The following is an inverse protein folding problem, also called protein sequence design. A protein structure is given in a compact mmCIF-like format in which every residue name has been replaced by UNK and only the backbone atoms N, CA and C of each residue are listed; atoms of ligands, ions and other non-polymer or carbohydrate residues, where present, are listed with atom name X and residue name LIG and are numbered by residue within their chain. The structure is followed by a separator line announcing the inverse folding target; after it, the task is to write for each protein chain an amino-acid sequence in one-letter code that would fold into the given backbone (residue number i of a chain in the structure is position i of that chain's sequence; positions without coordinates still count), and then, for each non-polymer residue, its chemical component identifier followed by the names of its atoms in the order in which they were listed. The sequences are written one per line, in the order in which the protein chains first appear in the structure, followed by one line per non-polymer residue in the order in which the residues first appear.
data_IF_896642488135
#
_entry.id   IF_896642488135
#
_cell.length_a   1.000
_cell.length_b   1.000
_cell.length_c   1.000
_cell.angle_alpha   90.00
_cell.angle_beta   90.00
_cell.angle_gamma   90.00
#
_symmetry.space_group_name_H-M   'P 1'
#
loop_
_entity.id
_entity.type
_entity.pdbx_description
1 polymer ?
#
# COMPACT_ATOMS: atom_id res chain seq x y z
N UNK A 1 76.16 -25.00 -6.54
CA UNK A 1 76.38 -24.99 -8.18
C UNK A 1 75.48 -25.79 -8.48
N UNK A 2 74.17 -25.97 -8.54
CA UNK A 2 72.95 -26.66 -8.93
C UNK A 2 72.16 -26.53 -10.10
N UNK A 3 71.43 -27.51 -10.51
CA UNK A 3 71.11 -27.75 -11.43
C UNK A 3 69.35 -27.26 -11.38
N UNK A 4 68.97 -26.94 -12.66
CA UNK A 4 67.12 -27.09 -12.78
C UNK A 4 66.52 -27.40 -12.24
N UNK A 5 65.21 -26.28 -12.84
CA UNK A 5 63.77 -26.30 -13.32
C UNK A 5 63.51 -25.01 -13.52
N UNK A 6 62.62 -25.56 -14.77
CA UNK A 6 61.65 -24.46 -15.12
C UNK A 6 60.35 -24.84 -14.49
N UNK A 7 59.49 -24.06 -14.10
CA UNK A 7 57.88 -23.60 -13.79
C UNK A 7 57.78 -22.24 -14.46
N UNK A 8 56.80 -22.78 -15.39
CA UNK A 8 55.29 -22.39 -15.56
C UNK A 8 55.33 -20.56 -15.10
N UNK A 9 54.86 -19.68 -16.56
CA UNK A 9 53.83 -18.93 -16.20
C UNK A 9 53.55 -18.34 -17.93
N UNK A 10 52.84 -19.30 -18.69
CA UNK A 10 51.44 -18.88 -19.40
C UNK A 10 50.28 -18.49 -18.93
N UNK A 11 49.43 -17.21 -19.42
CA UNK A 11 48.31 -17.47 -18.77
C UNK A 11 48.18 -16.48 -17.77
N UNK A 12 49.07 -15.06 -18.02
CA UNK A 12 47.96 -13.77 -17.12
C UNK A 12 47.55 -12.41 -17.90
N UNK A 13 47.29 -12.93 -19.27
CA UNK A 13 46.01 -12.41 -19.73
C UNK A 13 44.57 -12.60 -19.87
N UNK A 14 44.45 -13.16 -19.02
CA UNK A 14 42.59 -13.73 -18.44
C UNK A 14 42.43 -12.94 -17.43
N UNK A 15 43.29 -12.22 -16.52
CA UNK A 15 42.45 -12.15 -14.61
C UNK A 15 42.07 -10.67 -14.72
N UNK A 16 42.42 -10.02 -16.06
CA UNK A 16 41.78 -7.86 -15.96
C UNK A 16 41.03 -7.93 -16.12
N UNK A 17 39.65 -9.24 -16.72
CA UNK A 17 38.57 -9.28 -17.13
C UNK A 17 37.88 -8.98 -16.24
N UNK A 18 37.35 -9.38 -15.13
CA UNK A 18 36.90 -9.66 -14.11
C UNK A 18 36.48 -8.66 -12.69
N UNK A 19 37.58 -7.99 -12.91
CA UNK A 19 37.83 -7.25 -11.93
C UNK A 19 37.19 -5.30 -12.07
N UNK A 20 36.80 -5.70 -13.34
CA UNK A 20 36.23 -3.99 -13.43
C UNK A 20 34.81 -4.23 -13.53
N UNK A 21 34.28 -4.80 -13.19
CA UNK A 21 33.01 -5.01 -12.79
C UNK A 21 32.74 -4.48 -11.43
N UNK A 22 33.63 -4.38 -10.40
CA UNK A 22 33.22 -4.20 -8.86
C UNK A 22 33.48 -2.51 -8.88
N UNK A 23 34.33 -2.12 -9.84
CA UNK A 23 34.63 -1.19 -9.37
C UNK A 23 33.43 0.15 -10.50
N UNK A 24 32.34 -0.35 -11.15
CA UNK A 24 31.56 0.87 -11.44
C UNK A 24 30.42 0.71 -10.77
N UNK A 25 30.08 0.04 -9.68
CA UNK A 25 29.42 0.30 -8.22
C UNK A 25 28.85 0.91 -7.55
N UNK A 26 29.87 1.96 -7.75
CA UNK A 26 30.32 3.11 -6.23
C UNK A 26 29.90 4.42 -6.86
N UNK A 27 29.77 4.84 -8.14
CA UNK A 27 29.69 6.07 -8.42
C UNK A 27 28.44 6.77 -8.84
N UNK A 28 27.24 5.52 -8.81
CA UNK A 28 25.93 6.05 -9.21
C UNK A 28 25.12 6.62 -8.00
N UNK A 29 25.94 6.83 -7.04
CA UNK A 29 25.05 7.63 -5.75
C UNK A 29 24.28 9.14 -6.67
N UNK A 30 23.48 8.71 -7.43
CA UNK A 30 22.67 9.87 -8.12
C UNK A 30 21.75 9.55 -7.27
N UNK A 31 21.84 10.41 -5.72
CA UNK A 31 20.69 11.36 -4.99
C UNK A 31 19.99 11.81 -6.09
N UNK A 32 18.62 10.86 -6.32
CA UNK A 32 17.68 11.50 -7.31
C UNK A 32 17.12 12.90 -6.73
N UNK A 33 17.48 13.62 -6.41
CA UNK A 33 16.88 15.61 -5.52
C UNK A 33 15.01 14.82 -6.40
N UNK A 34 14.89 14.91 -5.62
CA UNK A 34 12.95 14.82 -5.68
C UNK A 34 12.31 16.02 -5.64
N UNK A 35 12.96 16.86 -6.93
CA UNK A 35 12.69 18.44 -7.28
C UNK A 35 11.21 18.64 -7.38
N UNK A 36 10.73 18.67 -6.43
CA UNK A 36 9.34 19.49 -6.06
C UNK A 36 8.46 19.37 -7.15
N UNK A 37 7.68 17.96 -7.33
CA UNK A 37 6.26 17.79 -8.16
C UNK A 37 5.68 17.92 -7.27
N UNK A 38 4.37 19.21 -7.25
CA UNK A 38 3.02 19.22 -6.35
C UNK A 38 2.68 17.62 -6.02
N UNK A 39 1.86 17.53 -5.48
CA UNK A 39 1.31 16.53 -4.45
C UNK A 39 0.81 15.83 -6.32
N UNK A 40 1.54 14.75 -6.32
CA UNK A 40 0.99 13.95 -7.29
C UNK A 40 -0.07 13.29 -8.04
N UNK A 41 -1.16 12.95 -6.50
CA UNK A 41 -2.50 13.12 -6.58
C UNK A 41 -3.72 14.36 -6.83
N UNK A 42 -3.49 15.24 -7.27
CA UNK A 42 -3.67 16.08 -7.38
C UNK A 42 -3.79 16.73 -8.81
N UNK A 43 -2.70 16.80 -9.78
CA UNK A 43 -2.54 16.28 -11.09
C UNK A 43 -3.15 15.12 -11.34
N UNK A 44 -3.25 13.64 -10.44
CA UNK A 44 -3.89 12.53 -11.62
C UNK A 44 -5.15 12.76 -11.13
N UNK A 45 -5.61 13.10 -9.97
CA UNK A 45 -7.24 13.74 -9.91
C UNK A 45 -7.31 14.80 -11.01
N UNK A 46 -6.67 15.59 -11.01
CA UNK A 46 -7.36 16.77 -12.73
C UNK A 46 -6.76 15.99 -13.73
N UNK A 47 -6.17 14.93 -14.51
CA UNK A 47 -6.77 13.83 -15.33
C UNK A 47 -8.58 13.34 -15.38
N UNK A 48 -9.01 13.24 -14.29
CA UNK A 48 -10.06 12.66 -14.01
C UNK A 48 -10.99 14.10 -14.62
N UNK A 49 -10.95 14.81 -15.36
CA UNK A 49 -12.11 15.60 -15.82
C UNK A 49 -13.19 15.61 -16.49
N UNK A 50 -13.28 14.16 -17.49
CA UNK A 50 -14.39 14.12 -18.15
C UNK A 50 -15.47 13.18 -17.26
N UNK A 51 -15.00 12.72 -15.96
CA UNK A 51 -15.90 11.40 -14.97
C UNK A 51 -16.14 12.13 -13.73
N UNK A 52 -15.80 13.98 -13.30
CA UNK A 52 -16.25 14.70 -12.50
C UNK A 52 -17.68 13.86 -11.70
N UNK A 53 -18.60 14.22 -12.24
CA UNK A 53 -19.92 14.09 -11.66
C UNK A 53 -20.19 12.41 -11.00
N UNK A 54 -19.60 11.59 -11.49
CA UNK A 54 -18.96 10.15 -10.94
C UNK A 54 -18.43 10.29 -9.68
N UNK A 55 -17.84 10.76 -9.80
CA UNK A 55 -16.32 11.34 -8.61
C UNK A 55 -17.10 11.76 -7.70
N UNK A 56 -17.66 12.97 -7.89
CA UNK A 56 -17.90 13.70 -7.18
C UNK A 56 -19.29 13.41 -6.45
N UNK A 57 -20.34 12.61 -6.90
CA UNK A 57 -21.50 11.64 -5.97
C UNK A 57 -20.56 10.79 -4.95
N UNK A 58 -19.36 10.03 -5.74
CA UNK A 58 -18.82 9.16 -5.14
C UNK A 58 -17.66 9.62 -3.52
N UNK A 59 -17.48 10.94 -3.80
CA UNK A 59 -17.20 11.58 -2.85
C UNK A 59 -17.71 12.09 -1.80
N UNK A 60 -18.95 12.52 -2.06
CA UNK A 60 -20.16 13.11 -0.86
C UNK A 60 -20.75 11.83 -0.40
N UNK A 61 -21.00 10.81 -1.15
CA UNK A 61 -22.10 9.49 -0.31
C UNK A 61 -20.63 8.93 0.33
N UNK A 62 -19.31 9.03 0.23
CA UNK A 62 -17.69 8.38 1.53
C UNK A 62 -18.26 9.43 2.61
N UNK A 63 -18.16 10.57 2.12
CA UNK A 63 -17.65 11.74 3.11
C UNK A 63 -18.97 11.63 4.33
N UNK A 64 -20.49 11.49 3.97
CA UNK A 64 -21.37 11.25 4.38
C UNK A 64 -21.23 9.89 4.83
N UNK A 65 -20.98 9.03 4.65
CA UNK A 65 -20.50 7.21 5.49
C UNK A 65 -19.81 7.62 6.49
N UNK A 66 -18.73 8.81 6.45
CA UNK A 66 -18.06 8.62 7.52
C UNK A 66 -18.57 9.38 8.64
N UNK A 67 -19.37 9.92 9.13
CA UNK A 67 -20.39 10.42 9.75
C UNK A 67 -21.32 9.32 10.77
N UNK A 68 -21.85 8.20 10.12
CA UNK A 68 -22.26 7.34 10.30
C UNK A 68 -22.05 7.42 11.55
N UNK A 69 -20.58 6.89 11.92
CA UNK A 69 -20.00 5.73 13.00
C UNK A 69 -20.12 7.04 14.00
N UNK A 70 -19.97 8.12 14.19
CA UNK A 70 -20.05 9.17 15.30
C UNK A 70 -21.43 9.45 15.72
N UNK A 71 -22.30 9.69 14.59
CA UNK A 71 -23.87 9.16 14.98
C UNK A 71 -24.17 8.28 15.82
N UNK A 72 -23.89 7.09 15.49
CA UNK A 72 -24.15 5.83 16.11
C UNK A 72 -23.70 5.99 17.41
N UNK A 73 -22.81 6.38 17.51
CA UNK A 73 -21.98 6.63 18.84
C UNK A 73 -23.34 7.57 20.07
N UNK A 74 -23.31 8.78 19.10
CA UNK A 74 -24.27 9.11 19.79
C UNK A 74 -26.00 8.44 20.10
N UNK A 75 -26.45 8.18 19.33
CA UNK A 75 -27.70 7.66 19.48
C UNK A 75 -27.29 6.50 20.64
N UNK A 76 -26.33 5.55 20.97
CA UNK A 76 -25.62 4.09 21.63
C UNK A 76 -25.75 5.43 22.67
N UNK A 77 -25.27 6.58 23.22
CA UNK A 77 -24.75 7.26 24.13
C UNK A 77 -26.73 7.57 24.88
N UNK A 78 -27.65 7.79 23.92
CA UNK A 78 -28.79 7.85 24.92
C UNK A 78 -29.48 6.45 25.67
N UNK A 79 -28.90 5.24 25.34
CA UNK A 79 -29.45 4.26 25.43
C UNK A 79 -29.00 4.00 26.71
N UNK A 80 -27.86 4.95 26.92
CA UNK A 80 -27.80 5.26 29.04
C UNK A 80 -28.74 6.29 29.52
N UNK A 81 -29.64 6.93 29.48
CA UNK A 81 -30.79 7.67 29.48
C UNK A 81 -31.96 7.07 29.79
N UNK A 82 -31.74 5.77 29.48
CA UNK A 82 -33.11 5.25 29.29
C UNK A 82 -33.05 4.26 30.66
N UNK A 83 -31.82 3.85 31.01
CA UNK A 83 -31.19 3.21 33.05
C UNK A 83 -32.26 3.91 34.03
N UNK A 84 -32.19 5.23 33.86
CA UNK A 84 -32.72 5.68 35.03
C UNK A 84 -34.61 6.13 35.11
N UNK A 85 -34.81 5.71 33.93
CA UNK A 85 -36.13 5.42 34.12
C UNK A 85 -36.94 4.74 34.28
N UNK A 86 -37.93 4.91 35.60
CA UNK A 86 -38.85 3.75 36.09
C UNK A 86 -40.30 3.38 35.53
N UNK A 87 -40.87 4.62 34.62
CA UNK A 87 -41.68 3.51 34.06
C UNK A 87 -41.64 2.91 32.93
N UNK A 88 -41.74 1.70 33.37
CA UNK A 88 -42.19 0.16 31.91
C UNK A 88 -42.52 0.74 30.39
N UNK A 89 -43.61 1.47 30.19
CA UNK A 89 -44.36 1.56 29.51
C UNK A 89 -43.72 2.57 28.66
N UNK A 90 -43.70 3.84 29.17
CA UNK A 90 -42.59 4.88 28.65
C UNK A 90 -40.83 4.40 27.75
N UNK A 91 -40.89 3.40 28.40
CA UNK A 91 -38.75 2.56 28.03
C UNK A 91 -39.26 2.13 27.20
N UNK A 92 -40.24 1.05 26.67
CA UNK A 92 -40.15 0.30 25.85
C UNK A 92 -40.90 1.25 24.70
N UNK A 93 -41.40 1.83 24.59
CA UNK A 93 -41.78 2.80 23.68
C UNK A 93 -40.43 4.03 22.64
N UNK A 94 -39.38 4.39 24.27
CA UNK A 94 -37.87 5.00 23.65
C UNK A 94 -37.63 3.69 23.04
N UNK A 95 -36.94 2.78 23.77
CA UNK A 95 -36.27 1.72 23.10
C UNK A 95 -36.55 0.89 21.75
N UNK A 96 -37.85 1.13 21.47
CA UNK A 96 -38.32 0.61 19.90
C UNK A 96 -38.24 2.24 19.28
N UNK A 97 -38.26 3.12 19.12
CA UNK A 97 -37.79 4.18 18.14
C UNK A 97 -36.77 4.10 18.86
N UNK A 98 -35.53 4.15 19.30
CA UNK A 98 -34.20 4.40 19.30
C UNK A 98 -33.46 2.94 18.83
N UNK A 99 -34.38 1.68 18.53
CA UNK A 99 -34.19 0.63 17.84
C UNK A 99 -33.90 0.87 16.23
N UNK A 100 -35.32 1.67 15.64
CA UNK A 100 -35.79 1.66 14.68
C UNK A 100 -34.47 2.88 13.88
N UNK A 101 -34.17 3.83 14.91
CA UNK A 101 -33.22 4.72 14.37
C UNK A 101 -31.94 3.64 13.84
N UNK A 102 -31.24 3.17 15.26
CA UNK A 102 -30.21 1.85 14.74
C UNK A 102 -30.12 1.59 13.49
N UNK A 103 -31.39 0.62 13.32
CA UNK A 103 -31.55 0.02 11.94
C UNK A 103 -31.90 1.07 10.64
N UNK A 104 -32.36 2.10 10.70
CA UNK A 104 -31.84 3.32 9.51
C UNK A 104 -30.78 3.67 9.76
N UNK A 105 -30.02 4.27 10.50
CA UNK A 105 -28.29 4.46 10.52
C UNK A 105 -27.51 3.17 9.50
N UNK A 106 -27.81 2.31 10.57
CA UNK A 106 -26.69 1.04 9.18
C UNK A 106 -27.34 0.72 7.82
N UNK A 107 -28.44 1.12 7.41
CA UNK A 107 -29.24 0.74 6.46
C UNK A 107 -28.57 1.65 5.19
N UNK A 108 -28.63 3.04 6.07
CA UNK A 108 -28.34 4.30 5.57
C UNK A 108 -26.69 4.54 4.89
N UNK A 109 -25.82 3.82 5.93
CA UNK A 109 -24.31 3.37 5.92
C UNK A 109 -24.35 2.62 4.77
N UNK A 110 -24.51 1.37 4.92
CA UNK A 110 -24.48 0.20 4.48
C UNK A 110 -24.88 0.83 2.40
N UNK A 111 -25.76 1.31 1.84
CA UNK A 111 -26.20 1.96 1.16
C UNK A 111 -25.34 3.29 0.48
N UNK A 112 -24.71 4.21 1.45
CA UNK A 112 -23.81 5.09 1.38
C UNK A 112 -22.17 4.75 0.88
N UNK A 113 -21.88 3.81 1.67
CA UNK A 113 -20.83 3.16 1.42
C UNK A 113 -20.82 2.19 0.09
N UNK A 114 -21.77 1.39 -0.10
CA UNK A 114 -21.59 0.46 -1.47
C UNK A 114 -21.69 1.56 -2.79
N UNK A 115 -22.84 1.94 -2.52
CA UNK A 115 -23.24 2.91 -4.06
C UNK A 115 -21.90 4.22 -4.05
N UNK A 116 -21.66 4.63 -3.15
CA UNK A 116 -19.97 5.59 -3.16
C UNK A 116 -18.62 4.94 -3.51
N UNK A 117 -18.65 3.83 -3.21
CA UNK A 117 -17.59 2.59 -3.22
C UNK A 117 -17.43 2.31 -5.06
N UNK A 118 -18.97 1.80 -5.29
CA UNK A 118 -19.10 1.27 -6.81
C UNK A 118 -19.21 2.64 -7.74
N UNK A 119 -19.42 3.66 -7.01
CA UNK A 119 -19.08 5.24 -8.32
C UNK A 119 -17.44 5.52 -8.27
N UNK A 120 -17.01 5.38 -7.35
CA UNK A 120 -15.36 5.33 -7.21
C UNK A 120 -14.44 4.16 -7.89
N UNK A 121 -15.03 2.98 -7.49
CA UNK A 121 -14.39 2.01 -8.57
C UNK A 121 -14.22 1.93 -10.05
N UNK A 122 -15.84 2.45 -10.41
CA UNK A 122 -16.17 3.01 -11.70
C UNK A 122 -15.46 4.31 -12.78
N UNK A 123 -15.16 5.29 -11.85
CA UNK A 123 -14.65 6.03 -12.43
C UNK A 123 -13.09 5.98 -12.16
N UNK A 124 -12.30 4.89 -11.16
CA UNK A 124 -11.09 4.70 -10.92
C UNK A 124 -11.09 3.77 -12.69
N UNK A 125 -11.83 2.67 -12.58
CA UNK A 125 -11.41 1.89 -13.98
C UNK A 125 -11.07 3.13 -15.24
N UNK A 126 -12.08 3.47 -15.76
CA UNK A 126 -12.50 4.40 -16.58
C UNK A 126 -11.10 4.93 -16.73
N UNK A 127 -10.33 5.82 -15.86
CA UNK A 127 -9.62 6.63 -15.75
C UNK A 127 -8.26 5.77 -16.00
N UNK A 128 -8.25 4.45 -15.32
CA UNK A 128 -7.28 3.41 -15.78
C UNK A 128 -7.12 2.87 -17.29
N UNK A 129 -7.98 2.71 -17.75
CA UNK A 129 -8.28 2.72 -19.15
C UNK A 129 -7.95 3.94 -20.12
N UNK A 130 -7.91 5.47 -19.88
CA UNK A 130 -8.07 6.08 -20.37
C UNK A 130 -5.90 6.14 -20.21
N UNK A 131 -5.82 6.34 -18.72
CA UNK A 131 -4.05 6.42 -18.69
C UNK A 131 -3.43 5.58 -19.70
N UNK A 132 -3.95 3.82 -19.59
CA UNK A 132 -2.96 2.83 -20.45
C UNK A 132 -2.93 3.14 -21.96
N UNK A 133 -4.42 3.78 -22.72
CA UNK A 133 -4.59 4.32 -23.88
C UNK A 133 -3.32 5.23 -24.37
N UNK A 134 -3.33 5.93 -23.31
CA UNK A 134 -2.10 7.72 -23.47
C UNK A 134 -0.93 7.14 -23.09
N UNK A 135 -0.60 6.63 -22.25
CA UNK A 135 0.87 5.80 -22.11
C UNK A 135 1.38 5.21 -23.23
N UNK A 136 0.61 4.38 -23.57
CA UNK A 136 0.41 2.90 -25.05
C UNK A 136 0.74 4.06 -26.39
N UNK A 137 0.03 5.02 -26.19
CA UNK A 137 0.03 5.57 -27.71
C UNK A 137 1.18 7.14 -27.44
N UNK A 138 1.66 6.80 -26.14
CA UNK A 138 3.01 7.85 -25.85
C UNK A 138 4.23 7.07 -26.28
N UNK A 139 4.43 5.68 -26.17
CA UNK A 139 5.23 4.72 -26.66
C UNK A 139 5.55 4.88 -27.83
N UNK A 140 4.37 4.83 -28.35
CA UNK A 140 4.36 4.38 -29.98
C UNK A 140 4.79 5.86 -30.32
N UNK A 141 4.77 6.78 -30.43
CA UNK A 141 5.45 7.78 -31.37
C UNK A 141 7.19 7.97 -30.53
N UNK A 142 7.87 7.29 -29.82
CA UNK A 142 8.59 7.39 -29.46
C UNK A 142 10.21 7.27 -30.14
N UNK A 143 11.19 7.82 -30.80
CA UNK A 143 12.09 7.38 -31.49
C UNK A 143 12.84 6.11 -31.44
N UNK A 144 13.27 5.12 -32.54
CA UNK A 144 13.78 4.15 -32.53
C UNK A 144 15.13 3.67 -31.37
N UNK A 145 15.69 5.23 -31.45
CA UNK A 145 17.11 4.87 -30.67
C UNK A 145 16.69 4.50 -29.13
N UNK A 146 15.35 5.63 -28.74
CA UNK A 146 15.42 5.24 -27.15
C UNK A 146 14.54 3.79 -26.53
N UNK A 147 14.77 3.19 -27.53
CA UNK A 147 14.22 1.97 -26.98
C UNK A 147 15.36 0.67 -27.10
N UNK A 148 16.48 1.62 -27.72
CA UNK A 148 18.23 0.90 -27.50
C UNK A 148 18.61 1.03 -26.48
N UNK A 149 17.50 1.71 -25.09
CA UNK A 149 18.21 1.77 -24.07
C UNK A 149 17.70 0.70 -23.08
N UNK A 150 18.55 0.02 -22.55
CA UNK A 150 18.47 -1.14 -21.53
C UNK A 150 16.70 -1.01 -20.55
N UNK A 151 16.71 0.00 -20.20
CA UNK A 151 15.14 0.49 -19.30
C UNK A 151 14.33 0.50 -20.08
N UNK A 152 13.94 0.63 -21.61
CA UNK A 152 12.94 1.16 -22.09
C UNK A 152 12.79 -0.67 -23.52
N UNK A 153 13.03 -1.45 -22.75
CA UNK A 153 12.98 -2.58 -23.52
C UNK A 153 11.56 -2.87 -23.68
N UNK A 154 11.09 -3.24 -25.07
CA UNK A 154 9.55 -3.91 -24.33
C UNK A 154 9.00 -4.83 -23.53
N UNK A 155 9.69 -5.79 -23.41
CA UNK A 155 9.08 -6.12 -21.95
C UNK A 155 8.99 -6.10 -20.35
N UNK A 156 9.91 -4.61 -20.46
CA UNK A 156 10.60 -3.88 -19.47
C UNK A 156 8.93 -2.78 -19.46
N UNK A 157 8.80 -2.57 -20.45
CA UNK A 157 7.48 -1.20 -21.01
C UNK A 157 6.03 -1.98 -20.60
N UNK A 158 6.05 -3.06 -21.05
CA UNK A 158 4.51 -3.87 -20.85
C UNK A 158 4.90 -4.34 -19.57
N UNK A 159 5.26 -4.61 -18.63
CA UNK A 159 5.52 -4.83 -17.18
C UNK A 159 5.27 -3.37 -16.56
N UNK A 160 5.66 -2.32 -16.81
CA UNK A 160 5.20 -0.97 -16.62
C UNK A 160 4.10 -0.29 -17.03
N UNK A 161 3.55 -0.54 -18.15
CA UNK A 161 2.43 -0.56 -18.70
C UNK A 161 1.32 -1.33 -17.45
N UNK A 162 1.36 -2.33 -17.20
CA UNK A 162 0.80 -3.05 -16.51
C UNK A 162 0.37 -3.34 -14.96
N UNK A 163 1.77 -2.38 -14.46
CA UNK A 163 2.01 -2.08 -13.31
C UNK A 163 1.52 -1.03 -12.90
N UNK A 164 2.03 -0.14 -13.07
CA UNK A 164 2.34 1.50 -12.94
C UNK A 164 0.75 1.88 -13.41
N UNK A 165 0.40 1.74 -14.31
CA UNK A 165 -1.02 1.98 -14.59
C UNK A 165 -2.09 1.50 -13.47
N UNK A 166 -1.93 0.01 -13.03
CA UNK A 166 -2.94 -0.58 -11.85
C UNK A 166 -2.55 -0.04 -10.73
N UNK A 167 -1.50 0.44 -10.15
CA UNK A 167 -1.23 1.21 -9.26
C UNK A 167 -1.93 2.60 -8.91
N UNK A 168 -2.14 3.45 -10.16
CA UNK A 168 -3.00 4.80 -10.34
C UNK A 168 -4.68 3.99 -10.11
N UNK A 169 -5.30 2.57 -10.38
CA UNK A 169 -6.70 2.59 -9.90
C UNK A 169 -6.83 2.58 -8.54
N UNK A 170 -5.72 1.78 -7.77
CA UNK A 170 -5.85 1.36 -6.64
C UNK A 170 -5.32 2.78 -5.38
N UNK A 171 -5.28 3.79 -6.33
CA UNK A 171 -4.46 5.29 -5.63
C UNK A 171 -6.34 5.84 -5.76
N UNK A 172 -6.48 6.05 -6.73
CA UNK A 172 -7.62 6.82 -7.49
C UNK A 172 -9.46 6.37 -7.00
N UNK A 173 -9.12 4.89 -6.64
CA UNK A 173 -10.70 4.46 -6.36
C UNK A 173 -10.76 4.04 -5.18
N UNK A 174 -9.83 3.05 -4.61
CA UNK A 174 -10.20 1.92 -3.33
C UNK A 174 -9.44 3.01 -1.91
N UNK A 175 -8.09 3.68 -2.12
CA UNK A 175 -7.56 4.32 -1.25
C UNK A 175 -7.81 5.85 -1.21
N UNK A 176 -8.35 6.50 -2.18
CA UNK A 176 -8.97 7.75 -2.04
C UNK A 176 -10.54 7.64 -1.17
N UNK A 177 -11.21 6.55 -1.68
CA UNK A 177 -12.55 6.26 -0.97
C UNK A 177 -12.22 6.32 0.74
N UNK A 178 -11.14 5.02 1.46
CA UNK A 178 -10.83 5.43 2.90
C UNK A 178 -10.15 6.43 3.19
N UNK A 179 -9.73 7.13 2.36
CA UNK A 179 -8.52 8.58 3.11
C UNK A 179 -9.72 9.15 3.28
N UNK A 180 -11.18 9.36 2.13
CA UNK A 180 -11.68 10.22 3.03
C UNK A 180 -13.06 10.35 3.69
N UNK A 181 -13.07 9.13 4.04
CA UNK A 181 -13.98 8.72 4.81
C UNK A 181 -13.07 8.41 6.40
N UNK A 182 -11.91 8.06 6.46
CA UNK A 182 -10.96 8.82 7.56
C UNK A 182 -11.32 10.15 8.41
N UNK A 183 -10.95 11.04 7.20
CA UNK A 183 -10.56 12.52 7.58
C UNK A 183 -12.20 13.06 7.86
N UNK A 184 -13.48 12.30 7.37
CA UNK A 184 -14.83 12.77 7.77
C UNK A 184 -15.30 11.95 9.05
N UNK A 185 -15.19 10.87 9.27
CA UNK A 185 -15.06 10.22 10.46
C UNK A 185 -13.85 11.23 11.35
N UNK A 186 -13.09 11.36 11.45
CA UNK A 186 -11.91 11.91 12.24
C UNK A 186 -12.18 13.30 12.63
N UNK A 187 -13.24 14.18 11.83
CA UNK A 187 -13.30 15.82 11.86
C UNK A 187 -15.12 15.12 12.67
N UNK A 188 -15.98 14.70 12.11
CA UNK A 188 -17.03 14.31 12.96
C UNK A 188 -16.71 14.29 14.08
N UNK A 189 -15.93 12.95 14.72
CA UNK A 189 -15.93 12.59 15.99
C UNK A 189 -15.56 13.98 16.80
N UNK A 190 -13.98 14.49 15.87
CA UNK A 190 -13.53 15.69 17.06
C UNK A 190 -14.67 16.51 17.58
N UNK A 191 -15.27 17.16 16.04
CA UNK A 191 -16.59 17.97 16.52
C UNK A 191 -17.68 17.68 17.43
N UNK A 192 -18.53 16.02 17.48
CA UNK A 192 -19.02 15.62 18.77
C UNK A 192 -18.42 16.14 19.58
N UNK A 193 -17.22 15.46 19.74
CA UNK A 193 -16.48 15.15 21.43
C UNK A 193 -16.52 16.53 22.18
N UNK A 194 -16.03 17.78 20.94
CA UNK A 194 -15.01 19.09 21.52
C UNK A 194 -16.97 19.29 22.29
N UNK A 195 -17.64 19.34 21.09
CA UNK A 195 -19.26 19.94 21.43
C UNK A 195 -19.72 19.49 23.01
N UNK A 196 -19.55 18.06 23.69
CA UNK A 196 -20.02 17.59 24.75
C UNK A 196 -19.15 17.87 25.81
N UNK A 197 -18.12 17.89 25.90
CA UNK A 197 -17.44 18.56 26.99
C UNK A 197 -15.70 18.74 26.76
N UNK A 198 -15.19 19.57 26.03
CA UNK A 198 -14.20 19.85 25.36
C UNK A 198 -12.57 19.28 26.21
N UNK A 199 -12.87 19.48 27.94
CA UNK A 199 -11.42 19.35 28.66
C UNK A 199 -11.09 17.63 28.78
N UNK A 200 -12.91 17.06 28.77
CA UNK A 200 -12.66 15.38 28.72
C UNK A 200 -11.82 15.02 26.83
N UNK A 201 -12.45 16.04 25.72
CA UNK A 201 -11.59 15.93 24.68
C UNK A 201 -10.22 15.89 24.48
N UNK A 202 -9.60 17.01 25.41
CA UNK A 202 -8.31 17.29 25.21
C UNK A 202 -7.44 16.41 25.90
N UNK A 203 -7.92 15.36 26.97
CA UNK A 203 -7.51 14.40 27.71
C UNK A 203 -6.97 13.46 26.72
N UNK A 204 -8.77 13.16 25.78
CA UNK A 204 -8.13 11.97 25.02
C UNK A 204 -7.68 12.02 24.15
N UNK A 205 -7.32 13.85 23.31
CA UNK A 205 -6.71 13.67 22.51
C UNK A 205 -5.17 14.08 23.16
N UNK A 206 -4.78 14.21 23.94
CA UNK A 206 -3.21 13.48 24.33
C UNK A 206 -2.71 12.23 24.33
N UNK A 207 -3.76 11.37 24.42
CA UNK A 207 -3.04 10.04 23.97
C UNK A 207 -3.41 9.56 22.82
N UNK A 208 -3.17 10.63 21.93
CA UNK A 208 -3.44 10.42 20.45
C UNK A 208 -2.15 10.14 20.11
N UNK A 209 -1.38 10.93 20.22
CA UNK A 209 0.25 10.60 19.79
C UNK A 209 1.08 9.49 20.90
N UNK A 210 0.77 9.01 21.45
CA UNK A 210 1.38 8.22 22.16
C UNK A 210 0.66 6.19 21.55
N UNK A 211 -0.37 6.66 21.31
CA UNK A 211 -0.62 5.11 19.83
C UNK A 211 -0.39 5.63 18.81
N UNK A 212 -0.13 6.82 17.84
CA UNK A 212 0.48 6.63 16.71
C UNK A 212 1.91 6.19 17.04
N UNK A 213 2.79 6.39 18.14
CA UNK A 213 3.94 6.14 18.47
C UNK A 213 4.22 4.54 18.19
N UNK A 214 2.90 3.77 19.07
CA UNK A 214 2.93 2.43 19.68
C UNK A 214 3.14 1.96 18.22
N UNK A 215 1.89 2.45 17.31
CA UNK A 215 1.66 2.49 16.11
C UNK A 215 2.92 2.10 15.19
N UNK A 216 3.13 2.93 15.17
CA UNK A 216 4.38 2.93 14.32
C UNK A 216 5.61 2.14 14.65
N UNK A 217 6.07 1.95 15.90
CA UNK A 217 6.76 0.90 16.12
C UNK A 217 6.36 -0.36 15.96
N UNK A 218 5.31 -1.09 16.14
CA UNK A 218 4.75 -2.15 15.77
C UNK A 218 4.87 -2.45 14.62
N UNK A 219 4.58 -1.68 13.35
CA UNK A 219 4.78 -1.26 12.36
C UNK A 219 6.47 -1.17 11.85
N UNK A 220 7.32 -0.69 12.61
CA UNK A 220 8.48 -1.15 12.17
C UNK A 220 9.12 -2.63 12.51
N UNK A 221 8.59 -3.14 13.55
CA UNK A 221 9.16 -4.32 14.31
C UNK A 221 8.46 -5.66 13.39
N UNK A 222 7.18 -5.80 12.77
CA UNK A 222 6.96 -6.63 11.88
C UNK A 222 7.31 -6.68 10.31
N UNK A 223 7.82 -5.02 9.86
CA UNK A 223 8.37 -5.08 8.44
C UNK A 223 9.79 -5.24 8.94
N UNK A 224 10.69 -5.13 9.79
CA UNK A 224 11.80 -5.60 9.90
C UNK A 224 12.40 -6.72 9.92
N UNK A 225 11.57 -7.09 10.90
CA UNK A 225 11.66 -8.71 11.12
C UNK A 225 11.40 -9.87 10.27
N UNK A 226 9.95 -9.73 9.64
CA UNK A 226 9.69 -10.57 8.32
C UNK A 226 10.26 -10.49 6.87
N UNK A 227 10.77 -8.97 7.09
CA UNK A 227 11.01 -8.79 5.37
C UNK A 227 12.63 -9.06 5.49
N UNK A 228 13.47 -9.41 5.95
CA UNK A 228 14.77 -9.40 5.73
C UNK A 228 14.57 -10.76 5.52
N UNK A 229 14.01 -11.87 6.69
CA UNK A 229 14.22 -13.09 6.85
C UNK A 229 13.58 -14.37 6.06
N UNK A 230 12.50 -13.33 5.02
CA UNK A 230 11.59 -14.07 4.57
C UNK A 230 12.30 -13.79 3.24
N UNK A 231 12.94 -12.59 2.40
CA UNK A 231 13.38 -12.31 1.63
C UNK A 231 14.85 -13.63 1.27
N UNK A 232 15.60 -13.55 2.25
CA UNK A 232 16.73 -14.40 2.39
C UNK A 232 16.40 -15.59 2.47
N UNK A 233 14.72 -16.54 2.60
CA UNK A 233 14.45 -17.79 2.03
C UNK A 233 14.25 -18.04 0.85
N UNK A 234 13.63 -16.89 0.06
CA UNK A 234 13.24 -16.84 -0.79
C UNK A 234 14.58 -16.63 -2.22
N UNK A 235 15.52 -16.03 -1.39
CA UNK A 235 16.26 -16.09 -2.47
C UNK A 235 17.25 -17.16 -2.66
N UNK A 236 17.24 -17.99 -1.41
CA UNK A 236 18.11 -18.98 -1.54
C UNK A 236 17.02 -20.32 -2.43
N UNK A 237 16.09 -20.29 -2.16
CA UNK A 237 14.91 -21.05 -3.33
C UNK A 237 15.71 -20.46 -5.06
N UNK A 238 15.38 -18.91 -5.01
CA UNK A 238 15.49 -18.55 -6.55
C UNK A 238 17.23 -18.91 -7.19
N UNK A 239 17.87 -19.20 -6.12
CA UNK A 239 19.40 -19.85 -6.54
C UNK A 239 19.37 -21.10 -7.07
N UNK A 240 18.52 -21.75 -5.73
CA UNK A 240 18.32 -23.14 -6.08
C UNK A 240 17.59 -23.62 -7.46
N UNK A 241 16.88 -22.50 -7.92
CA UNK A 241 15.90 -23.15 -8.97
C UNK A 241 16.53 -22.23 -9.83
N UNK A 242 17.44 -21.38 -10.30
CA UNK A 242 18.12 -21.01 -11.33
C UNK A 242 19.57 -21.71 -12.15
N UNK A 243 19.65 -22.16 -10.63
CA UNK A 243 21.17 -23.61 -10.83
C UNK A 243 21.17 -24.57 -11.01
N UNK A 244 19.65 -25.25 -10.93
CA UNK A 244 18.85 -26.42 -11.06
C UNK A 244 19.57 -27.53 -11.29
N UNK A 245 20.41 -27.27 -12.58
CA UNK A 245 21.59 -28.38 -13.28
C UNK A 245 22.59 -28.50 -12.30
N UNK A 246 22.89 -27.66 -11.86
CA UNK A 246 24.25 -27.28 -11.28
C UNK A 246 24.25 -28.83 -9.74
N UNK A 247 22.82 -27.83 -9.13
CA UNK A 247 22.50 -28.27 -7.82
C UNK A 247 22.38 -30.17 -7.92
N UNK A 248 21.87 -31.01 -9.02
CA UNK A 248 21.43 -31.69 -9.75
C UNK A 248 22.88 -32.98 -9.96
N UNK A 249 23.86 -31.86 -10.37
CA UNK A 249 25.00 -32.45 -11.28
C UNK A 249 26.07 -32.34 -9.78
N UNK A 250 25.82 -32.08 -8.70
CA UNK A 250 27.00 -31.68 -7.66
C UNK A 250 26.21 -32.65 -6.48
N UNK A 251 24.96 -33.24 -6.38
CA UNK A 251 24.04 -33.89 -5.85
C UNK A 251 23.72 -33.01 -4.52
N UNK A 252 23.64 -31.76 -4.80
CA UNK A 252 23.80 -31.27 -3.22
C UNK A 252 22.00 -30.48 -3.09
N UNK A 253 20.87 -31.38 -3.48
CA UNK A 253 19.70 -31.00 -2.83
C UNK A 253 19.93 -30.83 -1.53
N UNK A 254 20.16 -31.82 -1.07
CA UNK A 254 19.71 -32.23 0.23
C UNK A 254 20.04 -30.71 1.32
N UNK A 255 21.58 -30.39 1.36
CA UNK A 255 22.04 -29.29 1.48
C UNK A 255 21.42 -28.02 1.55
N UNK A 256 20.97 -27.92 0.20
CA UNK A 256 20.05 -26.71 -0.24
C UNK A 256 18.95 -26.96 0.16
N UNK A 257 18.31 -27.64 0.44
CA UNK A 257 16.73 -27.96 1.19
C UNK A 257 16.90 -27.78 2.78
N UNK A 258 18.37 -28.08 3.58
CA UNK A 258 18.66 -27.70 5.17
C UNK A 258 18.93 -26.27 4.54
N UNK A 259 19.74 -25.73 4.19
CA UNK A 259 19.85 -24.09 4.20
C UNK A 259 18.51 -23.26 4.09
N UNK A 260 17.82 -24.28 3.08
CA UNK A 260 16.69 -23.59 2.80
C UNK A 260 15.37 -23.53 4.16
N UNK A 261 15.45 -24.47 5.08
CA UNK A 261 14.84 -24.87 6.41
C UNK A 261 15.36 -24.22 6.88
N UNK A 262 16.70 -24.15 7.59
CA UNK A 262 17.02 -23.28 8.32
C UNK A 262 16.88 -21.79 8.19
N UNK A 263 16.97 -21.15 6.78
CA UNK A 263 17.15 -20.05 6.76
C UNK A 263 15.20 -19.63 6.67
N UNK A 264 13.97 -20.46 6.62
CA UNK A 264 12.76 -20.43 6.76
C UNK A 264 12.29 -20.34 8.15
N UNK A 265 12.78 -21.20 9.21
CA UNK A 265 12.87 -21.88 10.61
C UNK A 265 13.49 -20.18 10.94
N UNK A 266 14.16 -19.64 10.94
CA UNK A 266 14.25 -17.91 11.34
C UNK A 266 14.00 -16.90 11.41
N UNK A 267 12.83 -17.19 10.00
CA UNK A 267 11.62 -16.36 9.51
C UNK A 267 10.49 -16.11 10.92
N UNK A 268 10.75 -17.63 11.86
CA UNK A 268 8.90 -18.11 12.44
C UNK A 268 9.50 -17.56 14.10
N UNK A 269 10.42 -17.07 14.33
CA UNK A 269 11.17 -16.62 15.78
C UNK A 269 10.91 -15.13 15.53
#
# INVERSE_FOLDING_TARGET
MGDSKRMLRGDSLRASKITDYDALSSDTDMSVSIKNKKPALLEVLAMNKPEWPYLSYGLVAIALSGVALPAFSLVYSEIYNLFPMTDAQAKRARTSFLSGIFAMLGFLRLFLTASGNAALGVSGARLTMRARRLFFKAILKQEVAWFDRPENQAGILTARLATEVQSLHRVTGTQLSTFLECISLMVSALVIAFYYNWALSLIALAFVPALFFAGTLQTRQISGDLGQNQVQGANVAQEAFTSYRTVAAYGLEQFIYEKFRTTSKRSKK
#
